data_IF_492780225386
#
_entry.id   IF_492780225386
#
_cell.length_a   1.000
_cell.length_b   1.000
_cell.length_c   1.000
_cell.angle_alpha   90.00
_cell.angle_beta   90.00
_cell.angle_gamma   90.00
#
_symmetry.space_group_name_H-M   'P 1'
#
loop_
_entity.id
_entity.type
_entity.pdbx_description
1 polymer ?
#
# COMPACT_ATOMS: atom_id res chain seq x y z
N UNK A 1 4.46 3.21 20.09
CA UNK A 1 3.88 4.73 20.35
C UNK A 1 5.34 5.94 20.71
N UNK A 2 4.82 7.16 20.08
CA UNK A 2 6.23 7.66 19.77
C UNK A 2 5.29 9.23 20.36
N UNK A 3 6.40 9.45 21.77
CA UNK A 3 6.19 10.36 22.91
C UNK A 3 7.38 11.34 23.18
N UNK A 4 7.03 12.48 24.13
CA UNK A 4 7.55 13.34 24.47
C UNK A 4 8.77 12.82 25.29
N UNK A 5 9.45 13.95 26.16
CA UNK A 5 10.17 12.87 27.18
C UNK A 5 9.32 12.83 28.89
N UNK A 6 8.30 13.36 29.08
CA UNK A 6 7.60 13.49 29.71
C UNK A 6 6.68 12.18 29.26
N UNK A 7 7.09 11.09 28.59
CA UNK A 7 5.99 10.38 28.30
C UNK A 7 4.99 10.53 27.98
N UNK A 8 4.22 11.61 27.51
CA UNK A 8 2.81 11.82 26.87
C UNK A 8 3.29 11.67 25.23
N UNK A 9 1.77 11.47 24.81
CA UNK A 9 1.66 11.74 23.09
C UNK A 9 1.81 12.89 22.82
N UNK A 10 2.86 12.90 21.44
CA UNK A 10 2.87 13.98 20.54
C UNK A 10 1.06 14.22 20.31
N UNK A 11 0.42 15.64 20.16
CA UNK A 11 -0.16 15.79 19.12
C UNK A 11 0.34 15.62 17.75
N UNK A 12 -0.89 15.44 16.79
CA UNK A 12 -0.80 15.49 15.21
C UNK A 12 -0.49 16.63 14.73
N UNK A 13 -0.19 17.82 15.42
CA UNK A 13 0.47 18.77 15.29
C UNK A 13 1.84 19.11 15.23
N UNK A 14 1.85 18.60 16.01
CA UNK A 14 3.75 18.51 16.62
C UNK A 14 4.26 17.21 15.49
N UNK A 15 3.50 16.43 14.96
CA UNK A 15 4.01 15.30 14.61
C UNK A 15 3.93 15.53 13.15
N UNK A 16 3.18 16.96 12.37
CA UNK A 16 3.19 17.37 10.95
C UNK A 16 4.54 18.36 11.37
N UNK A 17 4.57 19.17 12.27
CA UNK A 17 5.91 20.25 11.83
C UNK A 17 7.22 19.51 12.14
N UNK A 18 7.07 18.17 12.92
CA UNK A 18 8.61 17.38 12.36
C UNK A 18 8.79 16.79 11.35
N UNK A 19 7.37 16.51 10.59
CA UNK A 19 7.51 15.85 9.79
C UNK A 19 7.89 16.86 8.27
N UNK A 20 7.61 18.02 8.85
CA UNK A 20 7.55 19.16 7.98
C UNK A 20 9.12 19.81 7.66
N UNK A 21 10.08 19.80 8.92
CA UNK A 21 11.26 20.11 9.26
C UNK A 21 12.24 18.91 8.47
N UNK A 22 11.72 18.00 8.67
CA UNK A 22 12.33 16.69 8.14
C UNK A 22 12.23 16.61 6.57
N UNK A 23 11.11 16.87 5.92
CA UNK A 23 11.37 17.33 4.26
C UNK A 23 12.10 18.28 3.49
N UNK A 24 11.97 19.63 4.71
CA UNK A 24 12.90 20.45 4.30
C UNK A 24 14.12 20.33 4.39
N UNK A 25 14.60 19.56 5.57
CA UNK A 25 16.29 19.08 5.46
C UNK A 25 16.14 18.07 4.63
N UNK A 26 15.15 17.56 3.75
CA UNK A 26 15.87 16.46 2.97
C UNK A 26 15.89 17.22 1.48
N UNK A 27 15.30 18.68 1.29
CA UNK A 27 15.32 19.42 -0.02
C UNK A 27 14.23 19.19 -0.39
N UNK A 28 13.39 18.64 -0.07
CA UNK A 28 11.98 17.98 -0.33
C UNK A 28 10.92 19.12 -0.58
N UNK A 29 10.18 19.61 -1.86
CA UNK A 29 9.24 20.27 -1.45
C UNK A 29 7.98 19.95 -0.45
N UNK A 30 7.58 21.05 -0.19
CA UNK A 30 6.48 20.38 1.10
C UNK A 30 5.63 19.19 1.04
N UNK A 31 5.55 18.35 1.42
CA UNK A 31 4.44 17.12 1.65
C UNK A 31 4.11 16.73 3.00
N UNK A 32 2.91 16.50 2.82
CA UNK A 32 2.03 16.42 4.13
C UNK A 32 2.49 15.04 4.61
N UNK A 33 2.55 14.71 5.70
CA UNK A 33 2.89 13.43 6.69
C UNK A 33 1.99 12.87 6.42
N UNK A 34 0.67 12.90 5.84
CA UNK A 34 0.08 11.60 5.12
C UNK A 34 -0.07 11.12 3.84
N UNK A 35 0.78 11.71 3.05
CA UNK A 35 1.08 11.51 1.85
C UNK A 35 2.10 10.88 2.02
N UNK A 36 3.31 10.58 2.71
CA UNK A 36 4.09 9.20 2.76
C UNK A 36 2.93 7.84 3.13
N UNK A 37 1.82 7.98 3.94
CA UNK A 37 1.29 6.46 3.73
C UNK A 37 0.63 6.36 2.20
N UNK A 38 0.53 7.58 1.48
CA UNK A 38 0.15 7.22 -0.03
C UNK A 38 1.32 6.49 -0.81
N UNK A 39 2.30 7.25 -0.37
CA UNK A 39 3.39 6.81 -1.12
C UNK A 39 4.04 5.27 -1.23
N UNK A 40 4.18 5.25 0.14
CA UNK A 40 4.28 3.75 0.60
C UNK A 40 3.46 2.44 -0.56
N UNK A 41 1.78 2.99 -0.33
CA UNK A 41 1.02 2.52 -1.09
C UNK A 41 1.34 2.16 -2.53
N UNK A 42 1.63 3.66 -3.08
CA UNK A 42 1.96 3.41 -4.31
C UNK A 42 3.44 2.76 -4.54
N UNK A 43 4.53 2.67 -4.06
CA UNK A 43 5.40 1.99 -4.09
C UNK A 43 5.16 0.17 -4.27
N UNK A 44 3.99 -0.28 -3.08
CA UNK A 44 3.95 -1.56 -3.03
C UNK A 44 3.40 -1.95 -4.32
N UNK A 45 2.44 -1.51 -4.34
CA UNK A 45 1.50 -1.65 -5.84
C UNK A 45 2.02 -1.40 -7.32
N UNK A 46 3.92 -0.84 -7.13
CA UNK A 46 4.83 -0.70 -8.10
C UNK A 46 5.77 -2.12 -8.38
N UNK A 47 5.91 -2.47 -6.83
CA UNK A 47 6.41 -4.06 -6.53
C UNK A 47 5.71 -4.80 -6.57
N UNK A 48 3.98 -4.80 -7.42
CA UNK A 48 3.40 -6.03 -7.83
C UNK A 48 2.44 -6.22 -6.35
N UNK A 49 2.61 -6.08 -5.51
CA UNK A 49 1.74 -6.30 -3.77
C UNK A 49 0.14 -6.11 -4.78
N UNK A 50 -0.44 -6.72 -4.22
CA UNK A 50 -1.78 -7.46 -4.30
C UNK A 50 -2.59 -5.96 -3.86
N UNK A 51 -3.49 -5.16 -4.41
CA UNK A 51 -4.04 -3.82 -4.26
C UNK A 51 -4.60 -4.46 -2.56
N UNK A 52 -5.21 -5.40 -2.69
CA UNK A 52 -6.24 -6.16 -1.39
C UNK A 52 -5.02 -6.49 -0.12
N UNK A 53 -3.85 -6.69 -0.42
CA UNK A 53 -2.95 -6.74 0.96
C UNK A 53 -2.58 -5.19 1.27
N UNK A 54 -2.10 -4.41 0.03
CA UNK A 54 -2.14 -2.85 0.60
C UNK A 54 -2.74 -2.40 1.16
N UNK A 55 -4.65 -2.76 1.08
CA UNK A 55 -5.37 -2.03 1.82
C UNK A 55 -5.28 -2.42 3.41
N UNK A 56 -5.42 -3.75 3.47
CA UNK A 56 -5.30 -4.17 4.66
C UNK A 56 -4.02 -3.42 5.49
N UNK A 57 -3.28 -3.32 4.51
CA UNK A 57 -1.55 -2.88 5.44
C UNK A 57 -1.91 -1.41 5.91
N UNK A 58 -1.99 -0.77 4.72
CA UNK A 58 -2.52 1.04 5.18
C UNK A 58 -3.99 0.81 5.92
N UNK A 59 -4.37 -0.46 6.63
CA UNK A 59 -5.62 0.06 7.41
C UNK A 59 -6.91 0.78 6.95
N UNK A 60 -7.08 0.78 5.27
CA UNK A 60 -8.33 1.20 5.29
C UNK A 60 -9.84 0.67 6.10
N UNK A 61 -10.40 1.60 6.44
CA UNK A 61 -11.73 0.73 7.29
C UNK A 61 -12.49 0.02 6.45
N UNK A 62 -12.91 0.33 5.09
CA UNK A 62 -13.17 0.10 4.01
C UNK A 62 -12.61 -0.85 3.22
N UNK A 63 -11.97 -2.32 3.51
CA UNK A 63 -11.08 -3.08 2.30
C UNK A 63 -12.21 -4.06 1.73
N UNK A 64 -13.44 -3.92 1.87
CA UNK A 64 -14.59 -4.93 1.81
C UNK A 64 -15.05 -4.69 0.27
N UNK A 65 -15.07 -3.15 -0.33
CA UNK A 65 -15.53 -3.19 -1.54
C UNK A 65 -14.33 -3.36 -2.47
N UNK A 66 -12.92 -3.42 -2.02
CA UNK A 66 -11.69 -3.47 -2.55
C UNK A 66 -11.69 -4.81 -2.95
N UNK A 67 -11.43 -5.65 -1.78
CA UNK A 67 -11.56 -7.14 -2.42
C UNK A 67 -12.45 -7.60 -3.51
N UNK A 68 -13.45 -7.07 -3.02
CA UNK A 68 -14.66 -7.43 -4.03
C UNK A 68 -14.97 -7.35 -5.50
N UNK A 69 -13.96 -5.71 -6.02
CA UNK A 69 -13.86 -5.69 -7.06
C UNK A 69 -12.59 -6.30 -7.80
N UNK A 70 -11.70 -6.44 -7.32
CA UNK A 70 -10.23 -7.12 -7.82
C UNK A 70 -9.71 -8.44 -7.60
N UNK A 71 -10.98 -9.32 -6.90
CA UNK A 71 -10.86 -10.35 -7.10
C UNK A 71 -11.78 -10.79 -8.96
N UNK A 72 -12.40 -10.06 -9.15
CA UNK A 72 -12.81 -9.97 -10.68
C UNK A 72 -11.72 -9.54 -11.94
N UNK A 73 -10.64 -8.70 -11.54
CA UNK A 73 -9.96 -7.66 -12.67
C UNK A 73 -8.70 -8.27 -12.73
N UNK A 74 -8.75 -9.32 -12.96
CA UNK A 74 -7.10 -9.68 -13.18
C UNK A 74 -7.35 -11.03 -14.29
N UNK A 75 -7.73 -9.95 -15.39
CA UNK A 75 -7.91 -10.95 -16.80
C UNK A 75 -6.30 -11.63 -17.38
N UNK A 76 -5.66 -10.34 -16.95
CA UNK A 76 -3.93 -11.24 -17.40
C UNK A 76 -3.55 -12.29 -16.37
N UNK A 77 -3.74 -12.21 -15.27
CA UNK A 77 -3.55 -13.85 -14.53
C UNK A 77 -4.61 -15.03 -14.61
N UNK A 78 -5.70 -14.39 -14.96
CA UNK A 78 -6.15 -15.42 -15.85
C UNK A 78 -5.80 -15.93 -16.41
N UNK A 79 -5.19 -15.48 -17.75
CA UNK A 79 -4.93 -15.80 -19.16
C UNK A 79 -3.44 -16.77 -19.12
N UNK A 80 -2.41 -16.03 -17.88
CA UNK A 80 -1.62 -16.75 -17.20
C UNK A 80 -1.82 -18.43 -16.65
N UNK A 81 -3.21 -18.00 -15.95
CA UNK A 81 -3.54 -19.34 -15.37
C UNK A 81 -4.22 -20.38 -16.26
N UNK A 82 -4.97 -20.07 -17.08
CA UNK A 82 -5.40 -20.70 -18.45
C UNK A 82 -4.42 -21.24 -19.15
N UNK A 83 -3.50 -20.38 -19.44
CA UNK A 83 -1.61 -20.80 -20.13
C UNK A 83 -1.40 -21.89 -19.54
N UNK A 84 -1.41 -21.82 -17.93
CA UNK A 84 -0.65 -22.69 -17.20
C UNK A 84 -1.31 -24.09 -16.96
N UNK A 85 -2.68 -24.07 -17.35
CA UNK A 85 -3.59 -25.52 -17.14
C UNK A 85 -3.65 -26.31 -18.53
N UNK A 86 -3.35 -25.50 -19.32
CA UNK A 86 -3.05 -26.07 -21.08
C UNK A 86 -1.39 -26.69 -21.47
N UNK A 87 -0.88 -25.76 -20.52
CA UNK A 87 0.66 -26.68 -20.65
C UNK A 87 0.44 -28.22 -19.58
N UNK A 88 -0.12 -28.61 -18.37
CA UNK A 88 -0.71 -29.72 -17.52
C UNK A 88 -1.21 -30.01 -18.34
N UNK A 89 -2.25 -30.14 -19.10
CA UNK A 89 -3.83 -30.82 -19.76
C UNK A 89 -3.25 -31.45 -21.06
N UNK A 90 -1.50 -31.09 -21.94
CA UNK A 90 -1.55 -31.10 -23.05
C UNK A 90 -0.23 -32.84 -22.30
N UNK A 91 -0.30 -32.98 -21.41
CA UNK A 91 0.38 -34.10 -20.94
C UNK A 91 -0.33 -35.35 -20.88
N UNK A 92 -1.00 -35.84 -22.02
CA UNK A 92 -1.66 -37.67 -21.99
C UNK A 92 -2.27 -37.32 -23.45
N UNK A 93 -1.91 -38.29 -24.51
CA UNK A 93 -2.72 -38.77 -25.82
C UNK A 93 -4.25 -39.42 -25.55
#
# INVERSE_FOLDING_TARGET
MVCNEAGQPYSPGVLSRYWAEAVEAAGLRHIRLHAARHTCATLMHLQGVLVAVIAAWIGHKDASLTVRLYAHSQFAALKEAGASLDRVVKICD
#
